data_IF_063706050551
#
_entry.id   IF_063706050551
#
_cell.length_a   1.000
_cell.length_b   1.000
_cell.length_c   1.000
_cell.angle_alpha   90.00
_cell.angle_beta   90.00
_cell.angle_gamma   90.00
#
_symmetry.space_group_name_H-M   'P 1'
#
loop_
_entity.id
_entity.type
_entity.pdbx_description
1 polymer ?
#
# COMPACT_ATOMS: atom_id res chain seq x y z
N UNK A 1 14.35 28.22 -13.35
CA UNK A 1 13.25 28.26 -14.13
C UNK A 1 12.64 26.70 -13.25
N UNK A 2 13.03 26.06 -12.20
CA UNK A 2 12.59 24.90 -11.62
C UNK A 2 11.11 24.85 -11.80
N UNK A 3 10.50 24.19 -11.94
CA UNK A 3 9.31 23.48 -12.01
C UNK A 3 9.40 22.55 -10.80
N UNK A 4 8.88 22.55 -9.68
CA UNK A 4 8.80 21.49 -8.56
C UNK A 4 7.74 20.58 -8.68
N UNK A 5 8.20 19.11 -9.32
CA UNK A 5 7.49 18.51 -9.15
C UNK A 5 6.99 17.68 -7.80
N UNK A 6 5.71 18.38 -7.54
CA UNK A 6 5.42 17.98 -6.18
C UNK A 6 4.14 16.79 -6.76
N UNK A 7 4.69 15.44 -6.91
CA UNK A 7 3.51 14.98 -7.37
C UNK A 7 3.40 13.89 -5.68
N UNK A 8 2.27 14.13 -5.23
CA UNK A 8 1.90 13.61 -4.02
C UNK A 8 1.76 11.88 -4.53
N UNK A 9 2.91 11.37 -4.36
CA UNK A 9 2.95 10.00 -3.97
C UNK A 9 2.57 9.53 -2.49
N UNK A 10 0.92 10.05 -2.72
CA UNK A 10 0.37 9.35 -0.55
C UNK A 10 0.55 8.25 -0.23
N UNK A 11 2.26 7.21 -0.78
CA UNK A 11 2.38 6.23 0.04
C UNK A 11 4.00 6.13 -0.27
N UNK A 12 4.31 7.23 0.22
CA UNK A 12 5.74 7.21 0.53
C UNK A 12 6.34 6.52 1.51
N UNK A 13 6.38 5.09 1.42
CA UNK A 13 6.94 4.72 2.23
C UNK A 13 8.39 4.64 2.52
N UNK A 14 8.92 4.70 3.68
CA UNK A 14 10.09 5.73 3.28
C UNK A 14 10.96 6.54 2.87
N UNK A 15 11.19 7.94 3.60
CA UNK A 15 12.23 8.99 3.42
C UNK A 15 13.14 9.04 2.09
N UNK A 16 13.12 7.87 1.49
CA UNK A 16 14.22 7.32 0.98
C UNK A 16 13.56 6.44 -0.81
N UNK A 17 13.72 7.29 -1.64
CA UNK A 17 13.64 6.37 -3.11
C UNK A 17 14.68 6.11 -3.57
N UNK A 18 14.93 5.02 -4.37
CA UNK A 18 15.68 4.66 -5.50
C UNK A 18 15.35 5.27 -6.77
N UNK A 19 16.28 5.90 -7.08
CA UNK A 19 16.03 6.50 -8.34
C UNK A 19 17.29 5.78 -9.89
N UNK A 20 16.38 5.38 -10.69
CA UNK A 20 17.43 4.66 -11.79
C UNK A 20 17.12 5.23 -12.64
N UNK A 21 17.73 5.08 -13.64
CA UNK A 21 18.20 5.91 -15.07
C UNK A 21 17.35 4.71 -15.51
N UNK A 22 16.93 5.06 -16.84
CA UNK A 22 16.21 4.38 -17.84
C UNK A 22 17.40 3.09 -18.53
N UNK A 23 18.17 3.74 -18.61
CA UNK A 23 19.53 2.95 -19.39
C UNK A 23 20.26 2.00 -18.12
N UNK A 24 20.01 2.00 -16.87
CA UNK A 24 20.55 1.06 -15.73
C UNK A 24 19.57 0.22 -15.61
N UNK A 25 18.31 0.43 -15.59
CA UNK A 25 17.07 -0.32 -16.23
C UNK A 25 17.15 -1.41 -17.16
N UNK A 26 17.15 -0.63 -17.95
CA UNK A 26 17.32 -1.74 -19.38
C UNK A 26 18.47 -2.56 -18.97
N UNK A 27 19.81 -2.21 -18.82
CA UNK A 27 20.74 -3.36 -18.56
C UNK A 27 20.70 -4.49 -17.30
N UNK A 28 19.74 -4.37 -16.54
CA UNK A 28 19.33 -5.38 -15.53
C UNK A 28 18.20 -6.45 -16.24
N UNK A 29 17.37 -5.88 -17.44
CA UNK A 29 16.99 -7.01 -18.03
C UNK A 29 17.21 -7.80 -18.66
N UNK A 30 18.82 -7.71 -18.90
CA UNK A 30 19.83 -8.47 -19.75
C UNK A 30 19.79 -9.85 -18.69
N UNK A 31 19.98 -9.84 -17.29
CA UNK A 31 20.22 -10.54 -16.36
C UNK A 31 18.44 -11.49 -15.90
N UNK A 32 18.91 -12.83 -16.16
CA UNK A 32 17.39 -13.37 -16.29
C UNK A 32 16.86 -13.28 -15.02
N UNK A 33 17.56 -13.13 -13.79
CA UNK A 33 16.76 -13.20 -12.27
C UNK A 33 16.07 -11.92 -12.32
N UNK A 34 17.18 -10.65 -12.68
CA UNK A 34 16.04 -9.12 -12.51
C UNK A 34 15.06 -8.93 -13.14
N UNK A 35 15.02 -9.72 -14.67
CA UNK A 35 14.11 -9.77 -15.95
C UNK A 35 12.89 -10.44 -14.58
N UNK A 36 12.65 -12.01 -14.58
CA UNK A 36 11.66 -12.55 -14.12
C UNK A 36 11.13 -11.60 -12.58
N UNK A 37 11.79 -11.54 -11.71
CA UNK A 37 11.67 -10.10 -10.66
C UNK A 37 10.68 -9.41 -11.18
N UNK A 38 11.29 -8.71 -12.10
CA UNK A 38 10.69 -7.12 -12.88
C UNK A 38 8.98 -8.09 -13.28
N UNK A 39 8.99 -9.10 -14.03
CA UNK A 39 7.79 -9.68 -14.65
C UNK A 39 6.71 -10.17 -13.78
N UNK A 40 7.48 -10.67 -12.12
CA UNK A 40 6.29 -11.49 -11.22
C UNK A 40 6.19 -9.97 -10.43
N UNK A 41 6.55 -9.07 -10.21
CA UNK A 41 6.25 -7.59 -9.96
C UNK A 41 5.28 -7.24 -10.90
N UNK A 42 5.53 -7.03 -11.80
CA UNK A 42 4.31 -6.60 -13.13
C UNK A 42 3.00 -7.23 -12.72
N UNK A 43 2.84 -8.96 -12.71
CA UNK A 43 1.90 -10.04 -12.62
C UNK A 43 1.66 -9.64 -11.53
N UNK A 44 2.00 -9.47 -10.11
CA UNK A 44 1.32 -9.31 -8.55
C UNK A 44 0.49 -7.52 -8.74
N UNK A 45 1.08 -6.73 -9.34
CA UNK A 45 0.43 -5.41 -9.89
C UNK A 45 -0.41 -5.40 -10.62
N UNK A 46 -0.69 -6.07 -11.59
CA UNK A 46 -1.83 -6.30 -12.33
C UNK A 46 -2.88 -7.18 -11.83
N UNK A 47 -2.26 -8.60 -10.95
CA UNK A 47 -3.44 -8.59 -10.47
C UNK A 47 -4.31 -7.79 -8.86
N UNK A 48 -3.16 -6.94 -8.54
CA UNK A 48 -3.72 -5.68 -7.72
C UNK A 48 -4.84 -4.91 -7.97
N UNK A 49 -4.15 -4.51 -9.32
CA UNK A 49 -5.41 -3.40 -9.79
C UNK A 49 -6.94 -4.15 -10.15
N UNK A 50 -7.13 -5.37 -10.87
CA UNK A 50 -8.19 -5.78 -11.22
C UNK A 50 -8.83 -6.33 -10.11
N UNK A 51 -8.38 -6.91 -8.86
CA UNK A 51 -8.99 -7.01 -7.81
C UNK A 51 -9.87 -5.52 -7.09
N UNK A 52 -9.16 -5.06 -7.01
CA UNK A 52 -9.48 -3.42 -6.30
C UNK A 52 -10.72 -3.15 -7.59
N UNK A 53 -10.88 -3.34 -8.77
CA UNK A 53 -11.76 -3.03 -9.35
C UNK A 53 -13.04 -3.68 -9.26
N UNK A 54 -12.52 -4.96 -8.91
CA UNK A 54 -13.85 -6.24 -8.96
C UNK A 54 -14.01 -5.72 -7.49
N UNK A 55 -13.27 -5.26 -6.25
CA UNK A 55 -13.94 -4.98 -4.90
C UNK A 55 -14.50 -3.59 -4.86
N UNK A 56 -14.31 -2.62 -6.05
CA UNK A 56 -15.24 -1.50 -6.04
C UNK A 56 -16.39 -1.52 -6.69
N UNK A 57 -16.74 -3.20 -7.34
CA UNK A 57 -17.95 -3.23 -8.30
C UNK A 57 -18.74 -4.10 -6.99
N UNK A 58 -18.26 -5.17 -6.42
CA UNK A 58 -18.80 -6.15 -5.54
C UNK A 58 -19.10 -5.71 -4.27
N UNK A 59 -17.88 -5.07 -3.63
CA UNK A 59 -18.20 -4.77 -2.30
C UNK A 59 -18.68 -3.15 -1.54
N UNK A 60 -19.26 -3.26 -0.59
CA UNK A 60 -19.70 -2.45 0.21
C UNK A 60 -17.93 -1.52 0.54
N UNK A 61 -18.37 -0.35 0.43
CA UNK A 61 -17.42 0.83 0.96
C UNK A 61 -16.41 0.32 2.33
N UNK A 62 -17.38 -0.11 3.51
CA UNK A 62 -16.65 -0.28 4.41
C UNK A 62 -15.62 -1.49 4.49
N UNK A 63 -16.11 -2.54 3.49
CA UNK A 63 -15.07 -3.76 3.30
C UNK A 63 -13.76 -2.61 2.45
N UNK A 64 -14.18 -2.58 1.28
CA UNK A 64 -13.02 -1.40 0.59
C UNK A 64 -12.05 -0.62 1.18
N UNK A 65 -12.90 0.08 2.25
CA UNK A 65 -11.81 0.97 3.35
C UNK A 65 -11.05 -0.36 3.94
N UNK A 66 -11.70 -1.63 4.76
CA UNK A 66 -11.07 -2.34 5.49
C UNK A 66 -9.70 -2.98 4.47
N UNK A 67 -10.09 -3.67 3.52
CA UNK A 67 -9.45 -3.72 2.25
C UNK A 67 -8.04 -2.68 2.32
N UNK A 68 -8.06 -1.96 2.01
CA UNK A 68 -7.23 -0.70 1.97
C UNK A 68 -6.38 -0.76 2.90
N UNK A 69 -7.02 -0.55 4.07
CA UNK A 69 -6.30 -0.39 5.44
C UNK A 69 -4.96 -1.91 5.48
N UNK A 70 -5.84 -2.95 5.24
CA UNK A 70 -4.94 -4.11 5.75
C UNK A 70 -3.49 -3.76 4.00
N UNK A 71 -3.78 -3.77 3.07
CA UNK A 71 -3.39 -3.50 1.65
C UNK A 71 -1.89 -2.36 2.61
N UNK A 72 -2.72 -1.13 2.95
CA UNK A 72 -1.71 -0.29 3.54
C UNK A 72 -0.72 -0.85 5.10
N UNK A 73 -1.40 -1.10 5.80
CA UNK A 73 -0.23 -2.09 7.01
C UNK A 73 0.43 -3.32 6.24
N UNK A 74 -0.04 -3.91 5.24
CA UNK A 74 0.96 -4.83 4.88
C UNK A 74 2.60 -4.47 4.21
N UNK A 75 2.15 -2.68 3.78
CA UNK A 75 3.21 -2.15 3.06
C UNK A 75 3.82 -1.01 4.24
N UNK A 76 3.24 -0.80 5.07
CA UNK A 76 3.81 -0.07 6.06
C UNK A 76 3.63 -0.69 7.47
N UNK A 77 5.53 -0.87 7.69
CA UNK A 77 5.80 -1.26 9.18
C UNK A 77 4.98 -1.05 10.12
N UNK A 78 3.78 0.12 10.42
CA UNK A 78 3.60 0.60 11.26
C UNK A 78 1.79 0.31 11.41
N UNK A 79 1.93 1.00 12.84
CA UNK A 79 0.36 1.07 13.21
C UNK A 79 -0.65 1.91 12.70
N UNK A 80 0.68 2.94 12.73
CA UNK A 80 -0.36 4.62 12.78
C UNK A 80 -0.21 4.81 11.13
N UNK A 81 -1.13 5.26 10.80
CA UNK A 81 -0.63 5.48 9.55
C UNK A 81 -1.31 7.13 9.20
N UNK A 82 -0.36 8.14 8.82
CA UNK A 82 -1.17 9.75 8.68
C UNK A 82 -2.27 9.80 7.20
N UNK A 83 -3.86 9.57 7.94
CA UNK A 83 -4.76 9.49 6.35
C UNK A 83 -5.37 10.22 6.82
N UNK A 84 -5.54 11.85 6.33
CA UNK A 84 -7.07 12.19 5.93
C UNK A 84 -8.31 11.56 5.40
N UNK A 85 -9.27 12.00 6.09
CA UNK A 85 -10.33 11.74 5.52
C UNK A 85 -10.66 12.28 3.50
N UNK A 86 -9.83 13.70 3.28
CA UNK A 86 -9.76 13.68 2.17
C UNK A 86 -9.34 13.14 1.45
N UNK A 87 -7.84 12.24 1.15
CA UNK A 87 -6.94 11.38 0.62
C UNK A 87 -8.19 10.10 0.96
N UNK A 88 -8.47 9.25 2.06
CA UNK A 88 -9.07 8.66 1.75
C UNK A 88 -10.75 8.23 0.81
N UNK A 89 -11.37 9.69 0.85
CA UNK A 89 -12.42 10.10 0.18
C UNK A 89 -11.81 9.77 -1.55
N UNK A 90 -10.94 9.95 -1.66
CA UNK A 90 -10.01 9.87 -3.46
C UNK A 90 -9.89 8.86 -2.91
N UNK A 91 -9.15 7.64 -2.79
CA UNK A 91 -9.20 6.57 -2.73
C UNK A 91 -9.91 5.06 -2.35
N UNK A 92 -11.24 5.63 -1.96
CA UNK A 92 -12.45 4.84 -2.06
C UNK A 92 -13.09 5.35 -3.32
N UNK A 93 -13.02 6.46 -4.21
CA UNK A 93 -14.22 7.32 -4.87
C UNK A 93 -15.33 7.54 -4.27
N UNK A 94 -15.20 8.26 -2.94
CA UNK A 94 -16.44 8.55 -2.17
C UNK A 94 -16.38 9.78 -1.74
N UNK A 95 -17.53 10.36 -1.03
CA UNK A 95 -17.67 11.89 -0.55
C UNK A 95 -16.81 11.81 0.86
N UNK A 96 -16.23 12.71 1.32
CA UNK A 96 -15.99 13.02 2.40
C UNK A 96 -16.49 12.53 3.63
N UNK A 97 -17.78 13.23 3.89
CA UNK A 97 -18.81 12.64 4.70
C UNK A 97 -19.08 11.35 5.07
N UNK A 98 -19.03 10.62 3.52
CA UNK A 98 -19.00 9.02 3.95
C UNK A 98 -17.71 8.34 4.46
N UNK A 99 -16.64 8.82 3.98
CA UNK A 99 -15.58 8.26 4.98
C UNK A 99 -15.60 8.55 6.54
N UNK A 100 -16.32 9.56 6.92
CA UNK A 100 -16.57 9.91 8.59
C UNK A 100 -17.40 8.72 8.87
N UNK A 101 -18.50 8.18 8.69
CA UNK A 101 -19.51 7.18 9.03
C UNK A 101 -18.90 5.84 8.78
N UNK A 102 -17.57 5.60 7.76
CA UNK A 102 -16.90 4.75 7.58
C UNK A 102 -16.02 4.14 8.57
N UNK A 103 -15.27 5.20 8.77
CA UNK A 103 -13.89 5.27 10.13
C UNK A 103 -15.10 4.93 11.75
N UNK A 104 -16.28 5.48 11.81
CA UNK A 104 -16.89 5.56 12.80
C UNK A 104 -17.15 4.10 13.12
N UNK A 105 -18.04 3.45 11.88
CA UNK A 105 -18.31 1.97 11.62
C UNK A 105 -16.95 1.05 12.19
N UNK A 106 -15.95 1.12 11.81
CA UNK A 106 -14.51 -0.12 12.35
C UNK A 106 -14.26 0.65 13.48
N UNK A 107 -14.22 1.81 14.04
CA UNK A 107 -13.99 2.15 15.05
C UNK A 107 -14.87 1.93 16.50
N UNK A 108 -16.14 1.67 16.13
CA UNK A 108 -17.24 0.90 16.70
C UNK A 108 -17.01 -0.42 17.03
N UNK A 109 -16.54 -0.88 15.81
CA UNK A 109 -15.93 -2.41 15.98
C UNK A 109 -14.63 -2.84 16.71
N UNK A 110 -13.70 -1.50 17.08
CA UNK A 110 -12.72 -1.65 17.41
C UNK A 110 -11.89 -2.19 16.66
N UNK A 111 -11.87 -2.15 15.82
CA UNK A 111 -11.17 -2.59 14.38
C UNK A 111 -9.97 -1.38 14.37
N UNK A 112 -9.81 -0.29 14.04
CA UNK A 112 -9.52 1.43 14.11
C UNK A 112 -9.48 1.99 15.53
N UNK A 113 -8.67 2.92 15.61
CA UNK A 113 -9.07 3.94 16.19
C UNK A 113 -8.92 5.19 15.30
N UNK A 114 -9.83 6.34 14.78
CA UNK A 114 -9.79 7.33 14.46
C UNK A 114 -9.74 8.52 14.99
N UNK A 115 -8.46 9.72 14.20
CA UNK A 115 -8.27 11.03 14.90
C UNK A 115 -8.01 11.52 14.01
N UNK A 116 -8.07 12.78 14.04
CA UNK A 116 -8.03 13.90 13.23
C UNK A 116 -6.43 13.85 12.22
N UNK A 117 -6.67 13.18 10.99
CA UNK A 117 -5.72 12.85 10.43
C UNK A 117 -5.10 11.74 10.54
N UNK A 118 -4.72 10.47 11.42
CA UNK A 118 -4.85 9.24 11.36
C UNK A 118 -5.60 8.47 11.53
N UNK A 119 -4.95 7.29 11.02
CA UNK A 119 -5.82 6.04 11.68
C UNK A 119 -4.88 5.49 12.07
N UNK A 120 -5.36 4.84 13.73
CA UNK A 120 -4.82 3.44 14.10
C UNK A 120 -5.59 2.13 14.65
N UNK A 121 -4.09 1.18 13.85
CA UNK A 121 -5.09 0.12 13.38
C UNK A 121 -4.86 -0.62 14.83
N UNK A 122 -5.92 -0.95 15.34
CA UNK A 122 -6.44 -1.53 16.98
C UNK A 122 -6.31 -3.31 16.91
N UNK A 123 -7.04 -3.62 16.00
CA UNK A 123 -7.15 -5.00 15.77
C UNK A 123 -7.45 -5.42 14.22
N UNK A 124 -6.42 -5.57 13.94
CA UNK A 124 -6.29 -6.11 12.13
C UNK A 124 -7.13 -7.61 11.84
N UNK A 125 -7.34 -8.51 12.96
CA UNK A 125 -8.37 -9.87 12.82
C UNK A 125 -9.35 -8.87 12.65
N UNK A 126 -10.10 -8.35 13.21
CA UNK A 126 -11.71 -7.95 12.85
C UNK A 126 -11.24 -6.88 11.36
N UNK A 127 -10.23 -6.05 10.92
CA UNK A 127 -10.39 -5.63 9.88
C UNK A 127 -10.19 -7.04 8.61
N UNK A 128 -9.66 -8.32 9.03
CA UNK A 128 -9.60 -9.13 8.01
C UNK A 128 -10.93 -10.01 8.05
N UNK A 129 -11.40 -9.56 9.27
CA UNK A 129 -13.47 -10.21 9.02
C UNK A 129 -13.78 -9.31 8.47
N UNK A 130 -13.98 -7.81 8.09
CA UNK A 130 -14.89 -7.15 7.66
C UNK A 130 -14.71 -6.86 6.03
N UNK A 131 -13.19 -7.21 5.70
CA UNK A 131 -12.84 -7.08 4.06
C UNK A 131 -13.44 -8.52 3.87
N UNK A 132 -13.29 -9.39 4.37
CA UNK A 132 -13.54 -11.23 4.00
C UNK A 132 -13.04 -11.30 2.62
N UNK A 133 -13.72 -12.01 1.86
CA UNK A 133 -13.68 -12.31 0.15
C UNK A 133 -13.24 -10.97 -0.69
N UNK A 134 -13.04 -10.02 0.30
CA UNK A 134 -12.82 -8.38 -0.49
C UNK A 134 -10.83 -8.69 -0.24
N UNK A 135 -10.26 -9.16 0.35
CA UNK A 135 -8.90 -9.38 0.36
C UNK A 135 -8.21 -10.84 0.63
N UNK A 136 -7.25 -11.01 -0.12
CA UNK A 136 -6.12 -12.06 0.38
C UNK A 136 -5.36 -12.54 -0.92
N UNK A 137 -6.59 -12.77 -2.29
CA UNK A 137 -5.91 -13.32 -2.87
C UNK A 137 -4.44 -12.70 -3.70
N UNK A 138 -4.89 -11.74 -4.29
CA UNK A 138 -3.65 -10.76 -4.69
C UNK A 138 -2.43 -10.59 -3.90
N UNK A 139 -2.83 -10.72 -2.04
CA UNK A 139 -1.36 -10.65 -1.28
C UNK A 139 -1.04 -12.01 -0.86
N UNK A 140 -1.50 -12.99 -1.50
CA UNK A 140 -1.01 -14.30 -1.57
C UNK A 140 0.10 -14.56 -2.56
N UNK A 141 -0.82 -13.70 -3.79
CA UNK A 141 -0.11 -14.02 -5.05
C UNK A 141 1.79 -13.38 -5.32
N UNK A 142 1.70 -11.94 -4.26
CA UNK A 142 2.11 -11.32 -4.17
C UNK A 142 3.44 -11.92 -3.02
N UNK A 143 2.93 -12.92 -2.11
CA UNK A 143 3.92 -13.30 -0.98
C UNK A 143 4.53 -14.62 -1.54
N UNK A 144 3.96 -15.31 -2.56
CA UNK A 144 4.16 -16.41 -3.16
C UNK A 144 5.45 -16.17 -4.30
N UNK A 145 5.50 -14.73 -5.14
CA UNK A 145 6.13 -14.55 -6.26
C UNK A 145 7.45 -14.07 -5.86
N UNK A 146 7.51 -12.81 -4.46
CA UNK A 146 7.88 -11.94 -4.33
C UNK A 146 8.75 -12.02 -3.05
N UNK A 147 7.58 -12.55 -1.82
CA UNK A 147 8.29 -12.52 -0.51
C UNK A 147 9.18 -13.78 -0.03
N UNK A 148 8.91 -14.31 -1.16
CA UNK A 148 10.24 -16.07 -1.12
C UNK A 148 11.40 -15.61 -1.62
N UNK A 149 11.58 -14.69 -2.43
CA UNK A 149 13.08 -14.41 -3.09
C UNK A 149 13.58 -13.21 -2.40
N UNK A 150 13.14 -12.37 -1.62
CA UNK A 150 13.37 -11.47 -0.21
C UNK A 150 13.65 -11.79 0.47
N UNK A 151 12.85 -12.74 1.28
CA UNK A 151 13.49 -13.53 2.29
C UNK A 151 14.66 -14.51 2.33
N UNK A 152 14.88 -15.07 1.15
CA UNK A 152 16.35 -15.80 1.00
C UNK A 152 17.35 -14.96 0.46
N UNK A 153 17.48 -13.62 -0.07
CA UNK A 153 18.86 -12.95 0.00
C UNK A 153 18.59 -11.92 1.33
N UNK A 154 19.73 -11.66 1.99
CA UNK A 154 20.08 -11.29 2.76
C UNK A 154 19.95 -9.66 2.69
N UNK A 155 18.78 -9.17 3.60
CA UNK A 155 18.56 -8.05 3.19
C UNK A 155 19.56 -6.88 3.02
N UNK A 156 19.40 -5.76 2.45
CA UNK A 156 20.67 -5.12 2.36
C UNK A 156 20.61 -4.00 4.07
N UNK A 157 22.00 -4.32 4.31
CA UNK A 157 21.79 -2.67 5.80
C UNK A 157 21.62 -1.39 4.78
N UNK A 158 20.45 -1.47 5.97
CA UNK A 158 20.57 0.38 5.76
C UNK A 158 21.62 1.34 5.39
N UNK A 159 21.86 2.12 4.39
CA UNK A 159 22.89 2.58 4.07
C UNK A 159 23.34 3.98 4.90
N UNK A 160 23.53 4.51 5.77
CA UNK A 160 23.67 5.05 6.82
C UNK A 160 23.92 6.48 6.19
N UNK A 161 23.69 7.67 5.69
CA UNK A 161 24.90 9.01 5.84
C UNK A 161 24.46 9.42 4.19
N UNK A 162 23.46 10.20 4.29
CA UNK A 162 23.80 11.59 3.86
C UNK A 162 22.78 12.87 3.65
N UNK A 163 23.03 13.79 4.78
CA UNK A 163 22.58 14.65 4.89
C UNK A 163 21.96 15.54 3.49
N UNK A 164 20.90 15.93 3.79
CA UNK A 164 20.29 17.19 2.99
C UNK A 164 19.55 18.37 4.11
N UNK A 165 20.30 19.48 3.87
CA UNK A 165 19.84 20.54 4.81
C UNK A 165 18.61 20.93 4.64
N UNK A 166 17.54 21.32 5.42
CA UNK A 166 16.31 21.97 5.53
C UNK A 166 16.06 22.83 4.69
#
# INVERSE_FOLDING_TARGET
>A
MQQSFRSPVYLATSEWGLKLSVSRFLSLQDNPEARLLFLRYIHTRELQLAYSALAAAKYHVHQRLARWLLMCHDRLIVDDMPLTHDFLALMLGVRRAGVTVLLHILDGMRAIKSTRGNVHIVDRRILLEVAGASYGVPEAEYERLIGSELASRERPQKLSGAGWSR
#
